data_IF_858722299322
#
_entry.id   IF_858722299322
#
_cell.length_a   1.000
_cell.length_b   1.000
_cell.length_c   1.000
_cell.angle_alpha   90.00
_cell.angle_beta   90.00
_cell.angle_gamma   90.00
#
_symmetry.space_group_name_H-M   'P 1'
#
loop_
_entity.id
_entity.type
_entity.pdbx_description
1 polymer ?
#
# COMPACT_ATOMS: atom_id res chain seq x y z
N UNK A 1 26.19 19.26 -4.79
CA UNK A 1 25.09 18.69 -4.04
C UNK A 1 23.43 19.52 -4.15
N UNK A 2 23.95 20.25 -4.13
CA UNK A 2 22.28 20.74 -3.86
C UNK A 2 21.39 20.64 -5.29
N UNK A 3 22.60 20.78 -6.43
CA UNK A 3 22.11 20.71 -8.07
C UNK A 3 21.48 19.34 -8.03
N UNK A 4 21.58 18.60 -7.67
CA UNK A 4 20.88 17.41 -7.82
C UNK A 4 19.62 16.93 -7.36
N UNK A 5 19.46 17.62 -5.99
CA UNK A 5 17.75 18.00 -5.35
C UNK A 5 17.30 18.28 -6.01
N UNK A 6 18.06 20.17 -6.46
CA UNK A 6 17.27 20.64 -7.86
C UNK A 6 16.03 20.06 -8.94
N UNK A 7 17.19 19.24 -9.45
CA UNK A 7 17.07 18.95 -10.26
C UNK A 7 16.01 17.65 -10.44
N UNK A 8 15.62 16.50 -9.22
CA UNK A 8 14.82 15.38 -8.76
C UNK A 8 13.64 16.44 -8.28
N UNK A 9 13.56 17.73 -7.68
CA UNK A 9 12.73 18.48 -7.21
C UNK A 9 11.62 19.45 -8.59
N UNK A 10 12.54 19.24 -9.85
CA UNK A 10 12.37 20.09 -10.81
C UNK A 10 11.15 18.70 -11.85
N UNK A 11 12.09 17.68 -11.40
CA UNK A 11 11.43 16.40 -12.41
C UNK A 11 10.26 15.83 -11.86
N UNK A 12 9.96 15.85 -10.10
CA UNK A 12 8.53 15.85 -9.67
C UNK A 12 7.75 16.76 -10.03
N UNK A 13 8.10 18.11 -9.75
CA UNK A 13 6.82 19.12 -10.09
C UNK A 13 6.79 19.31 -11.89
N UNK A 14 7.58 18.75 -12.47
CA UNK A 14 6.88 18.30 -14.24
C UNK A 14 5.97 16.95 -14.30
N UNK A 15 6.51 16.53 -13.36
CA UNK A 15 5.97 14.80 -13.62
C UNK A 15 4.56 15.11 -13.26
N UNK A 16 4.22 16.05 -11.98
CA UNK A 16 2.94 16.05 -11.86
C UNK A 16 2.28 17.03 -12.79
N UNK A 17 2.76 17.73 -13.21
CA UNK A 17 1.95 18.51 -14.41
C UNK A 17 1.50 18.21 -15.73
N UNK A 18 2.42 16.81 -16.06
CA UNK A 18 2.07 16.26 -17.33
C UNK A 18 1.24 15.13 -16.89
N UNK A 19 1.48 14.47 -15.71
CA UNK A 19 0.38 13.63 -15.34
C UNK A 19 -0.64 13.99 -15.18
N UNK A 20 -1.89 14.78 -15.48
CA UNK A 20 -3.11 15.00 -15.57
C UNK A 20 -3.53 13.42 -15.07
N UNK A 21 -4.31 13.83 -13.63
CA UNK A 21 -4.99 12.78 -13.30
C UNK A 21 -6.37 12.58 -14.05
N UNK A 22 -6.47 11.21 -14.74
CA UNK A 22 -7.15 10.56 -15.59
C UNK A 22 -8.50 10.83 -15.09
N UNK A 23 -9.88 11.00 -15.52
CA UNK A 23 -11.09 11.19 -15.02
C UNK A 23 -11.25 9.82 -14.30
N UNK A 24 -11.49 9.76 -13.13
CA UNK A 24 -11.89 8.40 -12.15
C UNK A 24 -12.65 7.68 -12.38
N UNK A 25 -13.71 7.81 -13.59
CA UNK A 25 -14.68 7.02 -13.87
C UNK A 25 -13.89 6.28 -15.33
N UNK A 26 -13.23 7.05 -16.26
CA UNK A 26 -12.74 6.32 -17.35
C UNK A 26 -11.67 5.70 -16.84
N UNK A 27 -10.40 6.09 -15.41
CA UNK A 27 -9.54 5.37 -15.44
C UNK A 27 -10.09 4.08 -14.99
N UNK A 28 -11.00 3.97 -14.00
CA UNK A 28 -12.27 2.50 -13.61
C UNK A 28 -12.52 1.66 -14.43
N UNK A 29 -12.68 2.60 -15.79
CA UNK A 29 -12.94 1.47 -16.95
C UNK A 29 -12.22 0.84 -17.59
N UNK A 30 -10.92 1.47 -17.69
CA UNK A 30 -10.09 1.11 -18.54
C UNK A 30 -8.63 -0.05 -17.28
N UNK A 31 -8.72 0.53 -16.32
CA UNK A 31 -8.66 -0.63 -15.33
C UNK A 31 -9.23 -1.97 -15.06
N UNK A 32 -10.35 -2.09 -15.47
CA UNK A 32 -11.05 -3.45 -15.23
C UNK A 32 -11.09 -4.09 -16.93
N UNK A 33 -10.83 -2.85 -17.83
CA UNK A 33 -10.89 -3.57 -19.06
C UNK A 33 -9.48 -4.44 -19.36
N UNK A 34 -8.84 -3.82 -18.54
CA UNK A 34 -7.42 -4.44 -18.39
C UNK A 34 -7.27 -5.59 -17.23
N UNK A 35 -7.94 -5.82 -16.02
CA UNK A 35 -7.69 -6.59 -15.63
C UNK A 35 -8.49 -7.66 -16.32
N UNK A 36 -9.80 -7.84 -16.96
CA UNK A 36 -10.48 -8.66 -17.07
C UNK A 36 -9.98 -9.10 -18.60
N UNK A 37 -8.92 -8.65 -19.30
CA UNK A 37 -8.38 -9.15 -20.58
C UNK A 37 -6.69 -9.80 -19.58
N UNK A 38 -6.74 -9.22 -19.09
CA UNK A 38 -5.33 -10.33 -18.41
C UNK A 38 -5.85 -12.02 -17.94
N UNK A 39 -7.10 -11.78 -16.96
CA UNK A 39 -7.21 -12.78 -16.27
C UNK A 39 -8.33 -13.81 -17.48
N UNK A 40 -8.47 -13.41 -18.84
CA UNK A 40 -9.77 -14.06 -19.37
C UNK A 40 -9.26 -16.03 -20.13
N UNK A 41 -8.36 -15.98 -19.38
CA UNK A 41 -7.50 -17.39 -19.68
C UNK A 41 -7.50 -17.79 -18.36
N UNK A 42 -7.45 -17.57 -17.51
CA UNK A 42 -7.75 -18.16 -16.11
C UNK A 42 -8.77 -18.87 -15.53
N UNK A 43 -8.83 -20.11 -15.22
CA UNK A 43 -10.27 -20.84 -14.56
C UNK A 43 -11.38 -20.16 -14.12
N UNK A 44 -10.91 -18.65 -13.38
CA UNK A 44 -11.75 -17.78 -12.76
C UNK A 44 -12.45 -17.14 -13.75
N UNK A 45 -11.07 -16.81 -15.00
CA UNK A 45 -11.94 -15.29 -15.82
C UNK A 45 -12.70 -16.48 -16.74
N UNK A 46 -12.84 -18.09 -16.89
CA UNK A 46 -13.41 -18.95 -18.21
C UNK A 46 -14.38 -18.87 -17.29
N UNK A 47 -14.49 -19.09 -16.16
CA UNK A 47 -15.89 -19.49 -15.45
C UNK A 47 -16.86 -18.50 -15.84
N UNK A 48 -16.60 -16.85 -15.20
CA UNK A 48 -17.06 -15.99 -15.51
C UNK A 48 -16.98 -15.38 -16.84
N UNK A 49 -16.61 -15.61 -17.99
CA UNK A 49 -16.60 -15.64 -19.21
C UNK A 49 -16.47 -14.15 -19.08
N UNK A 50 -14.90 -13.71 -19.03
CA UNK A 50 -14.40 -12.40 -18.88
C UNK A 50 -14.40 -11.95 -20.16
N UNK A 51 -14.25 -12.72 -21.09
CA UNK A 51 -14.11 -12.18 -22.47
C UNK A 51 -15.18 -11.72 -23.02
N UNK A 52 -16.24 -12.67 -22.67
CA UNK A 52 -17.58 -11.73 -22.99
C UNK A 52 -18.22 -10.54 -22.60
N UNK A 53 -18.08 -10.50 -20.95
CA UNK A 53 -18.04 -9.31 -20.20
C UNK A 53 -17.30 -8.27 -20.83
N UNK A 54 -15.87 -8.15 -21.21
CA UNK A 54 -14.85 -7.17 -21.64
C UNK A 54 -15.52 -6.98 -22.98
N UNK A 55 -16.03 -7.77 -23.93
CA UNK A 55 -16.58 -7.09 -25.21
C UNK A 55 -17.83 -6.88 -25.16
N UNK A 56 -18.65 -6.76 -23.79
CA UNK A 56 -20.33 -5.89 -24.08
C UNK A 56 -19.85 -4.31 -24.25
N UNK A 57 -20.79 -3.71 -24.33
CA UNK A 57 -21.27 -2.47 -24.89
C UNK A 57 -21.14 -1.77 -23.06
N UNK A 58 -21.44 -2.50 -21.99
CA UNK A 58 -22.05 -2.01 -20.57
C UNK A 58 -20.58 -2.69 -19.71
N UNK A 59 -19.28 -2.61 -20.04
CA UNK A 59 -18.43 -3.65 -19.20
C UNK A 59 -18.41 -3.32 -17.95
N UNK A 60 -19.01 -2.31 -17.54
CA UNK A 60 -19.10 -2.07 -15.91
C UNK A 60 -20.02 -2.78 -15.32
N UNK A 61 -21.47 -2.52 -16.17
CA UNK A 61 -22.41 -3.27 -15.70
C UNK A 61 -22.98 -4.54 -15.55
N UNK A 62 -22.72 -5.22 -16.38
CA UNK A 62 -22.40 -6.58 -17.14
C UNK A 62 -21.02 -7.58 -16.29
N UNK A 63 -19.95 -6.82 -15.84
CA UNK A 63 -19.36 -7.16 -15.16
C UNK A 63 -20.09 -7.16 -13.41
N UNK A 64 -20.48 -6.36 -13.28
CA UNK A 64 -21.63 -6.44 -11.64
C UNK A 64 -22.45 -7.21 -11.50
N UNK A 65 -23.19 -7.48 -12.89
CA UNK A 65 -24.45 -8.62 -12.77
C UNK A 65 -23.37 -10.35 -12.49
N UNK A 66 -22.56 -10.51 -13.61
CA UNK A 66 -22.18 -11.40 -13.86
C UNK A 66 -21.33 -12.43 -12.69
N UNK A 67 -20.45 -11.05 -11.97
CA UNK A 67 -19.42 -11.87 -11.36
C UNK A 67 -19.83 -11.40 -9.63
N UNK A 68 -20.22 -12.07 -9.22
CA UNK A 68 -20.82 -12.14 -7.72
C UNK A 68 -19.93 -11.44 -6.52
N UNK A 69 -20.21 -11.14 -5.76
CA UNK A 69 -19.26 -10.76 -4.10
C UNK A 69 -18.53 -11.75 -3.76
N UNK A 70 -17.36 -12.03 -3.84
CA UNK A 70 -16.45 -12.85 -2.71
C UNK A 70 -16.42 -12.31 -1.62
N UNK A 71 -16.61 -12.81 -0.32
CA UNK A 71 -15.94 -12.95 0.75
C UNK A 71 -14.31 -13.53 0.56
N UNK A 72 -13.82 -12.81 1.46
CA UNK A 72 -12.50 -13.92 1.80
C UNK A 72 -12.09 -15.51 1.43
N UNK A 73 -13.13 -16.02 2.59
CA UNK A 73 -13.70 -17.44 2.97
C UNK A 73 -14.30 -17.92 1.25
N UNK A 74 -15.02 -17.09 1.02
CA UNK A 74 -15.69 -17.78 -1.04
C UNK A 74 -14.82 -17.74 -1.92
N UNK A 75 -13.96 -16.84 -1.71
CA UNK A 75 -12.66 -16.68 -2.72
C UNK A 75 -11.61 -17.62 -2.60
N UNK A 76 -11.31 -18.23 -1.48
CA UNK A 76 -10.19 -18.82 -0.56
C UNK A 76 -10.80 -20.59 -0.93
N UNK A 77 -11.98 -20.87 -0.50
CA UNK A 77 -12.38 -22.17 -0.96
C UNK A 77 -12.72 -22.44 -2.15
N UNK A 78 -13.41 -21.69 -3.01
CA UNK A 78 -13.08 -22.01 -4.30
C UNK A 78 -12.35 -21.73 -5.11
N UNK A 79 -11.43 -20.58 -5.12
CA UNK A 79 -10.66 -20.55 -6.00
C UNK A 79 -8.82 -20.44 -5.02
N UNK A 80 -8.38 -19.67 -3.63
CA UNK A 80 -7.46 -19.32 -3.94
C UNK A 80 -6.50 -20.59 -2.96
N UNK A 81 -7.10 -21.43 -2.33
CA UNK A 81 -6.82 -22.87 -2.14
C UNK A 81 -6.19 -23.39 -3.11
N UNK A 82 -6.42 -23.62 -4.07
CA UNK A 82 -5.72 -24.23 -5.58
C UNK A 82 -4.21 -23.57 -5.39
N UNK A 83 -4.50 -22.04 -5.68
CA UNK A 83 -3.42 -21.18 -5.71
C UNK A 83 -2.52 -21.22 -4.82
N UNK A 84 -2.85 -21.59 -3.58
CA UNK A 84 -1.79 -21.84 -2.52
C UNK A 84 -1.39 -23.24 -2.73
N UNK A 85 -1.67 -24.27 -3.05
CA UNK A 85 -1.19 -25.92 -3.81
C UNK A 85 -0.39 -25.86 -4.46
N UNK A 86 -0.33 -24.44 -5.38
CA UNK A 86 0.63 -24.16 -6.34
C UNK A 86 -0.39 -24.58 -8.18
N UNK A 87 -1.62 -24.36 -8.10
CA UNK A 87 -2.38 -24.39 -8.87
C UNK A 87 -1.83 -23.24 -9.83
N UNK A 88 -1.91 -23.31 -11.44
CA UNK A 88 -1.85 -22.44 -12.52
C UNK A 88 -2.75 -21.67 -12.88
N UNK A 89 -2.61 -20.52 -13.22
CA UNK A 89 -3.52 -19.93 -13.97
C UNK A 89 -5.11 -20.30 -13.49
N UNK A 90 -5.16 -20.13 -12.63
CA UNK A 90 -6.50 -19.89 -11.40
C UNK A 90 -7.21 -18.63 -11.53
N UNK A 91 -6.53 -17.42 -10.55
CA UNK A 91 -7.08 -16.42 -10.44
C UNK A 91 -6.55 -15.12 -11.19
N UNK A 92 -5.20 -15.55 -11.54
CA UNK A 92 -4.45 -14.47 -12.47
C UNK A 92 -3.34 -15.70 -13.00
N UNK A 93 -2.83 -15.10 -14.24
CA UNK A 93 -2.21 -15.54 -15.16
C UNK A 93 -0.50 -16.34 -14.56
N UNK A 94 -0.23 -17.66 -14.48
CA UNK A 94 0.88 -17.98 -13.87
C UNK A 94 0.89 -18.54 -12.55
N UNK A 95 2.23 -18.64 -12.22
CA UNK A 95 2.02 -19.76 -10.97
C UNK A 95 2.63 -18.03 -9.63
N UNK A 96 2.19 -18.10 -8.48
CA UNK A 96 1.82 -17.23 -7.72
C UNK A 96 2.49 -17.53 -6.89
N UNK A 97 4.31 -16.64 -6.85
CA UNK A 97 5.08 -17.09 -5.69
C UNK A 97 5.09 -16.33 -4.05
N UNK A 98 4.29 -15.55 -3.94
CA UNK A 98 4.33 -15.12 -2.83
C UNK A 98 2.74 -14.78 -2.44
N UNK A 99 2.36 -14.81 -0.99
CA UNK A 99 1.34 -14.38 -0.22
C UNK A 99 1.53 -13.56 0.98
N UNK A 100 0.25 -12.77 0.89
CA UNK A 100 0.44 -12.08 1.96
C UNK A 100 -0.41 -12.36 3.57
N UNK A 101 0.42 -12.72 4.51
CA UNK A 101 -0.17 -13.17 5.87
C UNK A 101 -1.03 -12.49 6.39
N UNK A 102 -2.27 -12.33 6.57
CA UNK A 102 -2.94 -11.20 7.45
C UNK A 102 -3.23 -11.91 8.87
N UNK A 103 -3.32 -10.79 9.99
CA UNK A 103 -3.82 -11.71 11.06
C UNK A 103 -5.29 -11.68 10.96
N UNK A 104 -6.42 -12.01 10.28
CA UNK A 104 -7.74 -11.88 10.30
C UNK A 104 -8.15 -11.50 12.01
N UNK A 105 -9.24 -10.84 11.51
CA UNK A 105 -10.28 -10.68 12.81
C UNK A 105 -10.74 -12.35 13.74
N UNK A 106 -10.75 -13.06 12.78
CA UNK A 106 -10.68 -14.88 12.73
C UNK A 106 -9.27 -14.99 13.37
N UNK A 107 -9.80 -15.91 14.20
CA UNK A 107 -8.38 -16.94 14.67
C UNK A 107 -7.11 -17.69 13.78
N UNK A 108 -7.93 -17.61 12.00
CA UNK A 108 -7.11 -18.29 10.94
C UNK A 108 -6.15 -17.40 10.29
N UNK A 109 -5.07 -17.04 9.94
CA UNK A 109 -4.43 -16.88 9.36
C UNK A 109 -5.18 -16.71 7.47
N UNK A 110 -5.41 -15.39 6.92
CA UNK A 110 -5.17 -15.31 5.81
C UNK A 110 -4.63 -15.54 4.28
N UNK A 111 -4.68 -15.93 4.22
CA UNK A 111 -3.31 -15.59 2.31
C UNK A 111 -3.72 -15.39 1.56
N UNK A 112 -3.25 -13.98 1.20
CA UNK A 112 -4.09 -13.75 -0.17
C UNK A 112 -2.78 -13.62 -1.50
N UNK A 113 -2.91 -13.80 -2.49
CA UNK A 113 -1.70 -14.21 -3.72
C UNK A 113 -1.60 -12.75 -3.44
N UNK A 114 -0.50 -12.54 -3.59
CA UNK A 114 0.76 -11.90 -4.31
C UNK A 114 1.17 -11.90 -5.98
N UNK A 115 0.92 -10.80 -6.55
CA UNK A 115 0.94 -11.40 -7.89
C UNK A 115 2.14 -9.96 -8.47
N UNK A 116 3.31 -10.44 -9.27
CA UNK A 116 4.28 -9.82 -10.11
C UNK A 116 3.32 -8.55 -10.46
N UNK A 117 2.11 -8.32 -11.17
CA UNK A 117 1.55 -6.96 -10.97
C UNK A 117 0.77 -5.93 -10.44
N UNK A 118 0.28 -6.96 -9.19
CA UNK A 118 -0.06 -6.15 -7.86
C UNK A 118 1.43 -5.72 -7.13
N UNK A 119 2.71 -6.20 -7.31
CA UNK A 119 4.13 -5.58 -6.43
C UNK A 119 4.05 -4.21 -8.06
N UNK A 120 3.91 -4.16 -9.09
CA UNK A 120 4.00 -3.45 -9.91
C UNK A 120 3.54 -2.12 -9.31
N UNK A 121 1.87 -2.29 -9.47
CA UNK A 121 0.82 -1.60 -9.00
C UNK A 121 1.44 -1.13 -7.44
N UNK A 122 1.80 -1.53 -6.57
CA UNK A 122 2.47 -1.27 -5.04
C UNK A 122 3.71 0.24 -5.48
N UNK A 123 4.56 -0.20 -6.38
CA UNK A 123 5.88 0.23 -6.78
C UNK A 123 5.06 1.63 -7.49
N UNK A 124 4.20 1.34 -8.81
CA UNK A 124 3.41 2.53 -9.45
C UNK A 124 2.71 3.73 -7.97
N UNK A 125 2.02 3.03 -6.91
CA UNK A 125 1.69 3.96 -6.09
C UNK A 125 2.62 4.58 -5.35
N UNK A 126 3.97 4.43 -4.88
CA UNK A 126 4.90 4.60 -4.38
C UNK A 126 5.04 6.44 -4.99
N UNK A 127 5.68 5.82 -6.59
CA UNK A 127 5.74 6.99 -7.56
C UNK A 127 4.62 8.34 -7.72
N UNK A 128 3.15 7.63 -7.45
CA UNK A 128 2.13 8.86 -6.88
C UNK A 128 2.41 9.67 -5.74
N UNK A 129 2.79 8.74 -4.77
CA UNK A 129 3.20 9.72 -3.68
C UNK A 129 4.25 10.52 -3.95
N UNK A 130 5.03 10.18 -4.45
CA UNK A 130 6.26 11.29 -4.90
C UNK A 130 5.73 12.32 -5.42
N UNK A 131 4.95 11.96 -6.59
CA UNK A 131 4.20 13.40 -7.26
C UNK A 131 3.59 14.06 -6.30
N UNK A 132 2.38 13.58 -5.53
CA UNK A 132 1.99 13.98 -4.57
C UNK A 132 2.77 15.21 -3.35
N UNK A 133 3.88 14.76 -2.90
CA UNK A 133 4.97 15.45 -2.17
C UNK A 133 5.43 16.80 -2.76
N UNK A 134 5.68 16.78 -3.65
CA UNK A 134 5.61 17.93 -4.82
C UNK A 134 4.88 19.62 -4.23
N UNK A 135 3.34 18.99 -3.95
CA UNK A 135 2.26 19.98 -3.07
C UNK A 135 2.82 20.56 -1.46
N UNK A 136 3.88 19.44 -0.81
CA UNK A 136 4.09 19.61 0.21
C UNK A 136 5.32 20.92 0.78
N UNK A 137 6.00 21.43 -0.24
CA UNK A 137 7.12 22.48 -0.66
C UNK A 137 8.13 22.34 0.03
N UNK A 138 8.73 20.79 0.07
CA UNK A 138 9.74 20.78 0.68
C UNK A 138 11.05 21.23 0.16
N UNK A 139 12.50 20.94 0.73
CA UNK A 139 13.44 21.82 0.50
C UNK A 139 13.79 20.48 -0.69
N UNK A 140 14.40 21.26 -1.62
CA UNK A 140 15.42 20.77 -2.34
C UNK A 140 16.34 19.54 -2.40
N UNK A 141 17.34 20.04 -0.99
CA UNK A 141 17.84 18.54 -0.27
C UNK A 141 17.17 17.37 0.29
N UNK A 142 16.11 17.51 0.59
CA UNK A 142 15.32 16.46 1.16
C UNK A 142 15.31 15.39 0.02
N UNK A 143 15.27 15.65 -1.32
CA UNK A 143 15.10 14.35 -2.54
C UNK A 143 16.57 13.66 -2.82
N UNK A 144 17.51 14.28 -1.86
CA UNK A 144 18.89 13.73 -1.62
C UNK A 144 18.99 12.93 0.06
N UNK A 145 18.17 12.46 0.32
CA UNK A 145 18.29 12.14 1.59
C UNK A 145 17.36 10.61 1.92
N UNK A 146 18.14 10.05 2.62
CA UNK A 146 17.71 8.33 2.78
C UNK A 146 16.44 8.28 3.14
N UNK A 147 15.46 7.48 2.64
CA UNK A 147 14.19 6.77 3.28
C UNK A 147 14.22 5.66 4.47
N UNK A 148 14.22 5.43 5.43
CA UNK A 148 13.90 4.86 6.09
C UNK A 148 12.38 3.90 6.28
N UNK A 149 12.41 2.80 5.78
CA UNK A 149 10.94 2.02 5.81
C UNK A 149 10.98 1.10 6.63
N UNK A 150 10.62 1.13 7.99
CA UNK A 150 10.40 -0.06 9.26
C UNK A 150 8.88 -0.08 8.97
N UNK A 151 9.01 -2.09 8.46
CA UNK A 151 7.87 -2.78 8.79
C UNK A 151 7.94 -3.97 8.99
N UNK A 152 7.34 -5.17 8.50
CA UNK A 152 7.89 -6.08 9.15
C UNK A 152 9.13 -6.99 8.49
N UNK A 153 9.66 -8.27 8.81
CA UNK A 153 10.54 -8.27 8.29
C UNK A 153 10.70 -8.58 7.25
N UNK A 154 12.03 -8.59 5.93
CA UNK A 154 12.09 -9.40 5.16
C UNK A 154 12.09 -10.97 4.95
N UNK A 155 12.53 -11.55 5.82
CA UNK A 155 13.22 -12.67 5.69
C UNK A 155 11.58 -13.56 5.74
N UNK A 156 11.72 -13.47 4.62
CA UNK A 156 10.13 -14.61 3.96
C UNK A 156 9.92 -15.80 4.41
N UNK A 157 8.75 -16.12 4.97
CA UNK A 157 8.98 -18.12 4.98
C UNK A 157 8.35 -18.54 4.07
N UNK A 158 9.46 -19.53 3.57
CA UNK A 158 9.31 -20.34 2.32
C UNK A 158 8.77 -21.26 2.86
N UNK A 159 7.44 -21.73 2.01
CA UNK A 159 6.86 -23.31 2.12
C UNK A 159 6.27 -23.63 0.81
N UNK A 160 6.98 -25.00 0.85
CA UNK A 160 6.73 -25.63 -0.31
C UNK A 160 7.86 -24.72 -1.44
N UNK A 161 7.09 -24.02 -2.73
CA UNK A 161 7.36 -23.15 -4.03
C UNK A 161 6.75 -22.26 -3.83
N UNK A 162 6.60 -21.78 -2.57
CA UNK A 162 6.51 -20.34 -2.61
C UNK A 162 6.42 -19.54 -1.23
N UNK A 163 6.61 -18.11 -0.98
CA UNK A 163 6.98 -17.26 0.27
C UNK A 163 5.92 -16.89 0.96
N UNK A 164 5.63 -16.52 1.89
CA UNK A 164 4.60 -16.08 3.13
C UNK A 164 5.63 -15.08 3.81
N UNK A 165 4.78 -13.89 3.55
CA UNK A 165 4.92 -12.73 4.81
C UNK A 165 3.95 -11.54 4.89
N UNK A 166 4.29 -10.63 5.52
CA UNK A 166 3.55 -9.45 5.68
C UNK A 166 3.56 -8.59 4.15
N UNK A 167 2.50 -7.73 4.04
CA UNK A 167 2.85 -7.10 2.64
C UNK A 167 3.87 -6.39 2.33
N UNK A 168 4.50 -5.64 3.45
CA UNK A 168 5.14 -4.64 4.04
C UNK A 168 6.52 -5.43 3.76
N UNK A 169 6.88 -6.62 4.51
CA UNK A 169 7.81 -7.38 4.41
C UNK A 169 8.03 -7.97 2.77
N UNK A 170 7.43 -8.01 2.41
CA UNK A 170 6.91 -8.90 0.53
C UNK A 170 7.75 -7.82 0.16
N UNK A 171 6.95 -5.99 -0.04
CA UNK A 171 7.28 -5.34 -0.13
C UNK A 171 8.84 -5.13 -0.37
N UNK A 172 9.48 -4.83 0.66
CA UNK A 172 10.74 -4.01 0.83
C UNK A 172 11.62 -5.25 0.47
N UNK A 173 11.40 -6.44 0.25
CA UNK A 173 12.52 -7.70 -0.16
C UNK A 173 12.03 -7.42 -1.59
N UNK A 174 11.13 -6.89 -2.34
CA UNK A 174 11.27 -6.74 -4.02
C UNK A 174 11.97 -5.32 -3.98
N UNK A 175 12.34 -4.51 -3.38
CA UNK A 175 13.07 -3.08 -3.94
C UNK A 175 14.07 -3.42 -4.95
N UNK A 176 13.44 -2.35 -6.30
CA UNK A 176 15.09 -2.29 -6.94
C UNK A 176 16.17 -2.31 -6.39
N UNK A 177 17.22 -2.70 -7.39
CA UNK A 177 18.60 -2.54 -6.83
C UNK A 177 19.16 -1.31 -6.47
N UNK A 178 18.65 -0.38 -7.33
CA UNK A 178 19.08 1.00 -7.45
C UNK A 178 18.57 1.93 -6.98
N UNK A 179 17.24 1.43 -5.66
CA UNK A 179 16.81 1.96 -4.52
C UNK A 179 17.66 1.77 -3.10
N UNK A 180 18.28 0.41 -3.43
CA UNK A 180 19.23 -0.01 -1.97
C UNK A 180 20.23 1.23 -1.67
N UNK A 181 20.75 2.13 -2.15
CA UNK A 181 21.44 3.13 -1.78
C UNK A 181 20.95 4.18 -1.09
N UNK A 182 19.43 4.45 -1.73
CA UNK A 182 18.55 5.30 -0.67
C UNK A 182 17.66 4.48 0.80
N UNK A 183 17.67 2.98 0.90
CA UNK A 183 16.97 2.26 1.79
C UNK A 183 17.77 1.90 2.59
N UNK A 184 16.98 2.57 3.94
CA UNK A 184 17.52 2.12 5.64
C UNK A 184 16.20 1.30 5.98
N UNK A 185 16.62 0.39 6.96
CA UNK A 185 18.03 0.01 7.65
C UNK A 185 18.79 -0.76 6.48
N UNK A 186 18.18 -0.90 5.30
CA UNK A 186 19.23 -2.10 4.70
C UNK A 186 18.55 -3.50 4.55
N UNK A 187 19.12 -4.28 3.95
CA UNK A 187 18.50 -5.59 4.01
C UNK A 187 19.11 -6.62 4.76
N UNK A 188 20.32 -6.06 5.92
CA UNK A 188 20.80 -7.29 6.55
C UNK A 188 19.69 -6.89 7.86
N UNK A 189 19.42 -5.47 8.04
CA UNK A 189 18.85 -5.41 9.47
C UNK A 189 17.24 -5.62 9.60
N UNK A 190 16.93 -5.41 8.26
CA UNK A 190 15.68 -5.62 7.44
C UNK A 190 14.80 -6.62 7.78
N UNK A 191 16.07 -7.92 7.46
CA UNK A 191 15.82 -9.67 7.96
C UNK A 191 15.76 -9.94 9.19
N UNK A 192 16.28 -9.07 10.02
CA UNK A 192 16.09 -9.74 10.95
C UNK A 192 14.56 -10.27 11.70
N UNK A 193 14.24 -11.39 12.19
CA UNK A 193 12.67 -11.88 11.94
C UNK A 193 12.13 -11.05 13.85
N UNK A 194 13.07 -11.40 15.19
CA UNK A 194 13.03 -10.72 16.31
C UNK A 194 12.43 -9.01 16.07
N UNK A 195 11.80 -8.88 16.71
CA UNK A 195 11.39 -7.14 16.45
C UNK A 195 12.58 -6.72 17.50
N UNK A 196 13.01 -7.08 19.05
CA UNK A 196 13.37 -5.89 19.78
C UNK A 196 14.81 -6.34 18.73
N UNK A 197 15.77 -6.82 18.57
CA UNK A 197 17.01 -7.44 17.68
C UNK A 197 16.69 -6.16 16.81
N UNK A 198 15.60 -6.01 15.68
CA UNK A 198 16.08 -5.18 14.57
C UNK A 198 16.02 -4.26 14.90
N UNK A 199 15.00 -3.56 16.34
CA UNK A 199 15.08 -2.12 16.68
C UNK A 199 16.70 -1.56 17.15
N UNK A 200 16.90 -2.49 17.94
CA UNK A 200 18.11 -2.73 18.31
C UNK A 200 19.55 -2.46 17.77
N UNK A 201 19.35 -3.09 16.67
CA UNK A 201 19.97 -3.34 15.23
C UNK A 201 20.31 -1.84 14.84
N UNK A 202 18.97 -1.48 14.04
CA UNK A 202 18.76 -0.04 13.48
C UNK A 202 19.10 0.92 14.71
N UNK A 203 18.82 1.36 16.10
CA UNK A 203 19.41 2.13 16.99
C UNK A 203 20.71 2.25 16.91
N UNK A 204 21.87 1.05 16.90
CA UNK A 204 23.14 0.95 16.76
C UNK A 204 23.85 1.60 15.50
N UNK A 205 23.03 1.82 14.70
CA UNK A 205 23.37 2.35 13.06
C UNK A 205 22.95 3.35 12.64
N UNK A 206 22.15 4.17 13.54
CA UNK A 206 20.86 5.08 13.28
C UNK A 206 21.81 6.42 13.03
N UNK A 207 22.88 6.69 13.75
CA UNK A 207 23.93 7.49 13.52
C UNK A 207 24.49 7.97 12.02
N UNK A 208 24.46 6.93 11.58
CA UNK A 208 25.22 6.42 9.94
C UNK A 208 24.38 7.43 8.94
N UNK A 209 22.98 7.46 8.93
CA UNK A 209 21.95 7.43 7.76
C UNK A 209 21.63 9.04 8.03
N UNK A 210 21.29 10.03 7.02
CA UNK A 210 21.09 11.31 6.86
C UNK A 210 19.57 10.90 6.23
N UNK A 211 18.80 10.48 7.75
CA UNK A 211 17.06 10.42 6.84
C UNK A 211 16.52 11.10 6.90
N UNK A 212 15.87 11.32 5.34
CA UNK A 212 14.76 13.16 5.04
C UNK A 212 13.45 12.29 5.29
N UNK A 213 13.20 10.96 5.20
CA UNK A 213 11.84 10.52 5.63
C UNK A 213 11.60 9.00 6.25
N UNK A 214 10.54 8.86 6.84
CA UNK A 214 10.18 7.85 7.47
C UNK A 214 8.97 7.54 7.20
N UNK A 215 8.94 5.51 7.16
CA UNK A 215 7.63 4.74 6.41
C UNK A 215 7.31 3.61 7.04
N UNK A 216 6.34 3.79 7.78
CA UNK A 216 5.60 2.71 8.74
C UNK A 216 4.54 2.98 9.40
N UNK A 217 4.19 2.01 10.01
CA UNK A 217 3.11 1.86 11.77
C UNK A 217 3.41 2.83 12.21
N UNK A 218 2.38 3.74 12.84
CA UNK A 218 2.90 5.11 14.02
C UNK A 218 3.14 4.42 14.90
N UNK A 219 2.58 2.89 15.51
CA UNK A 219 3.28 2.70 16.85
C UNK A 219 4.29 2.10 17.04
N UNK A 220 4.65 1.44 15.87
CA UNK A 220 6.16 0.43 15.43
C UNK A 220 6.97 1.41 15.26
N UNK A 221 7.10 2.51 14.35
CA UNK A 221 7.52 4.12 14.37
C UNK A 221 8.06 4.93 15.47
N UNK A 222 6.84 4.87 16.56
CA UNK A 222 6.50 5.44 17.90
C UNK A 222 7.95 4.99 18.69
N UNK A 223 8.24 3.54 18.96
CA UNK A 223 8.82 2.78 19.48
C UNK A 223 10.41 2.83 18.89
N UNK A 224 10.27 2.79 17.65
CA UNK A 224 11.52 3.12 17.13
C UNK A 224 12.44 4.16 17.39
N UNK A 225 11.49 5.02 17.06
CA UNK A 225 12.50 6.02 17.21
C UNK A 225 12.65 6.61 18.94
N UNK A 226 12.09 6.47 19.62
CA UNK A 226 12.18 6.16 21.61
C UNK A 226 13.33 5.33 21.77
N UNK A 227 13.25 4.22 20.99
CA UNK A 227 14.80 3.13 21.06
C UNK A 227 15.98 4.18 20.81
N UNK A 228 16.44 4.67 19.72
CA UNK A 228 16.95 5.64 19.16
C UNK A 228 17.40 6.68 20.36
N UNK A 229 16.28 7.79 20.53
CA UNK A 229 16.59 8.73 21.39
C UNK A 229 17.32 7.94 23.12
N UNK A 230 16.99 6.68 22.97
CA UNK A 230 17.59 6.45 24.21
C UNK A 230 18.84 5.93 24.39
N UNK A 231 18.97 5.20 23.13
CA UNK A 231 20.14 4.66 22.79
C UNK A 231 21.45 5.62 23.04
N UNK A 232 21.00 6.89 21.82
CA UNK A 232 22.17 7.83 22.14
C UNK A 232 21.97 9.17 23.13
N UNK A 233 20.91 8.71 24.36
CA UNK A 233 20.85 9.40 25.40
C UNK A 233 20.36 11.15 25.09
N UNK A 234 20.03 11.34 24.02
CA UNK A 234 19.33 12.30 23.54
C UNK A 234 17.85 13.08 23.65
N UNK A 235 17.30 13.94 23.68
CA UNK A 235 15.91 14.55 23.88
C UNK A 235 14.93 14.25 22.78
N UNK A 236 15.44 14.54 21.60
CA UNK A 236 14.64 14.30 20.11
C UNK A 236 15.10 13.14 19.43
N UNK A 237 14.65 13.29 18.53
CA UNK A 237 14.81 12.53 17.20
C UNK A 237 16.16 13.27 15.81
N UNK A 238 15.32 14.15 15.95
CA UNK A 238 16.31 15.65 15.16
C UNK A 238 17.96 15.66 15.50
N UNK A 239 18.18 15.28 16.59
CA UNK A 239 19.29 15.61 16.80
C UNK A 239 20.56 14.19 16.42
N UNK A 240 19.48 12.94 15.86
CA UNK A 240 20.28 11.79 15.53
C UNK A 240 19.97 12.25 13.75
N UNK A 241 18.82 12.52 13.27
CA UNK A 241 18.64 12.76 11.77
C UNK A 241 17.75 14.06 11.94
N UNK A 242 18.76 15.24 11.49
CA UNK A 242 18.45 17.07 11.93
C UNK A 242 17.73 16.76 10.30
N UNK A 243 17.27 16.12 9.72
CA UNK A 243 16.77 16.24 8.33
C UNK A 243 15.44 15.74 7.61
N UNK A 244 15.42 15.08 8.91
CA UNK A 244 13.94 14.20 8.67
C UNK A 244 12.73 15.48 8.70
N UNK A 245 11.87 14.92 7.67
CA UNK A 245 10.90 16.26 7.61
C UNK A 245 9.91 15.42 6.84
N UNK A 246 9.29 14.32 6.58
CA UNK A 246 8.52 13.87 6.20
C UNK A 246 8.23 12.07 6.82
N UNK A 247 7.09 11.65 7.86
CA UNK A 247 6.60 10.69 7.93
C UNK A 247 5.64 10.17 7.13
N UNK A 248 5.69 8.91 6.82
CA UNK A 248 4.30 8.44 5.71
C UNK A 248 3.82 6.95 6.77
N UNK A 249 2.61 7.42 6.94
CA UNK A 249 1.89 6.54 8.22
C UNK A 249 1.28 5.81 7.20
N UNK A 250 1.46 4.82 7.71
CA UNK A 250 0.18 3.59 6.94
C UNK A 250 -0.71 2.34 8.21
N UNK A 251 -1.67 1.61 7.83
CA UNK A 251 -2.09 0.79 8.57
C UNK A 251 -2.73 1.14 9.33
N UNK A 252 -2.94 2.45 9.95
CA UNK A 252 -3.44 2.96 10.92
C UNK A 252 -3.55 4.50 11.10
N UNK A 253 -4.70 5.10 11.36
CA UNK A 253 -4.85 6.32 11.60
C UNK A 253 -3.62 7.25 12.47
N UNK A 254 -3.02 8.32 11.82
CA UNK A 254 -1.90 8.82 12.45
C UNK A 254 -2.23 10.10 13.64
N UNK A 255 -3.65 10.13 13.88
CA UNK A 255 -4.44 11.24 14.69
C UNK A 255 -4.02 10.92 16.03
N UNK A 256 -4.17 9.87 16.65
CA UNK A 256 -4.17 9.28 18.16
C UNK A 256 -2.28 9.50 18.66
N UNK A 257 -1.42 9.58 17.37
CA UNK A 257 -0.13 9.46 18.26
C UNK A 257 0.77 10.83 17.79
N UNK A 258 -0.36 11.89 16.87
CA UNK A 258 0.24 13.16 16.65
C UNK A 258 1.29 13.99 17.92
N UNK A 259 0.51 13.70 19.22
CA UNK A 259 0.75 14.45 20.45
C UNK A 259 1.95 13.80 20.53
N UNK A 260 2.24 12.43 20.68
CA UNK A 260 3.36 11.65 21.02
C UNK A 260 4.40 12.44 20.14
N UNK A 261 4.58 11.93 18.49
CA UNK A 261 5.49 12.33 17.66
C UNK A 261 5.54 13.86 17.85
N UNK A 262 5.13 14.89 18.39
CA UNK A 262 5.58 16.41 18.54
C UNK A 262 6.74 16.07 19.66
N UNK A 263 6.54 15.21 20.27
CA UNK A 263 7.32 15.00 21.74
C UNK A 263 8.92 14.78 21.38
N UNK A 264 8.90 13.48 20.52
CA UNK A 264 9.89 12.61 20.39
C UNK A 264 10.94 13.61 18.82
N UNK A 265 9.74 13.76 18.21
CA UNK A 265 10.84 15.22 16.91
C UNK A 265 11.56 16.08 17.38
N UNK A 266 11.32 16.75 18.28
CA UNK A 266 11.40 17.60 18.14
C UNK A 266 11.49 19.43 16.98
N UNK A 267 11.25 19.06 16.03
CA UNK A 267 10.71 20.17 14.99
C UNK A 267 9.45 19.38 13.99
N UNK A 268 8.88 20.45 13.92
CA UNK A 268 7.41 20.21 12.73
C UNK A 268 7.98 19.22 11.79
N UNK A 269 7.16 18.00 11.31
CA UNK A 269 7.39 17.32 10.44
C UNK A 269 6.30 17.07 9.73
N UNK A 270 6.37 16.51 8.50
CA UNK A 270 4.85 16.32 7.28
C UNK A 270 4.17 15.06 7.74
N UNK A 271 2.95 14.95 7.80
CA UNK A 271 2.67 13.48 7.86
C UNK A 271 1.34 13.14 6.61
N UNK A 272 1.73 11.64 5.90
CA UNK A 272 0.98 11.86 4.67
C UNK A 272 0.81 10.55 5.08
N UNK A 273 -0.59 10.39 4.88
CA UNK A 273 -1.40 9.14 5.71
C UNK A 273 -1.54 8.51 3.98
N UNK A 274 -1.38 7.30 3.88
CA UNK A 274 -1.42 6.09 3.04
C UNK A 274 -2.39 4.94 3.45
N UNK A 275 -2.69 4.17 2.82
CA UNK A 275 -3.66 3.10 2.62
C UNK A 275 -3.03 1.82 1.81
N UNK A 276 -2.42 1.25 2.40
CA UNK A 276 -1.62 0.20 1.71
C UNK A 276 -2.36 -1.10 2.41
N UNK A 277 -3.03 -1.94 2.04
CA UNK A 277 -3.55 -3.32 2.45
C UNK A 277 -2.84 -4.45 2.27
N UNK A 278 -3.08 -5.79 2.31
CA UNK A 278 -2.96 -6.83 1.98
C UNK A 278 -3.32 -6.78 0.47
N UNK A 279 -4.29 -6.27 0.19
CA UNK A 279 -5.00 -6.51 -1.37
C UNK A 279 -4.48 -5.59 -2.36
N UNK A 280 -3.81 -4.80 -1.53
CA UNK A 280 -3.24 -3.77 -3.27
C UNK A 280 -2.58 -1.90 -2.22
N UNK A 281 -2.11 -1.11 -2.62
CA UNK A 281 -1.81 0.29 -2.27
C UNK A 281 -3.91 0.97 -2.91
N UNK A 282 -4.60 1.39 -2.11
CA UNK A 282 -5.55 1.65 -2.49
C UNK A 282 -5.72 3.62 -2.28
N UNK A 283 -5.04 4.03 -1.38
CA UNK A 283 -5.35 5.74 -1.14
C UNK A 283 -3.88 6.52 -0.64
N UNK A 284 -3.67 7.77 -0.83
CA UNK A 284 -2.56 8.34 -0.13
C UNK A 284 -2.95 9.88 -0.04
N UNK A 285 -2.80 10.27 1.05
CA UNK A 285 -2.49 11.89 1.08
C UNK A 285 -2.02 12.84 0.05
N UNK A 286 -2.47 13.56 -0.48
CA UNK A 286 -1.58 14.13 -1.77
C UNK A 286 -2.42 15.71 -1.88
N UNK A 287 -3.07 16.46 -0.29
CA UNK A 287 -3.00 17.98 -0.20
C UNK A 287 -1.92 17.93 1.14
N UNK A 288 -2.12 19.54 1.32
CA UNK A 288 -1.49 19.20 2.89
C UNK A 288 -2.69 19.75 3.44
N UNK A 289 -3.03 20.01 4.86
CA UNK A 289 -4.34 20.79 5.82
C UNK A 289 -5.51 19.74 5.47
N UNK A 290 -5.63 18.58 4.92
CA UNK A 290 -6.38 17.23 4.80
C UNK A 290 -6.41 15.83 5.59
N UNK A 291 -7.24 15.51 6.51
CA UNK A 291 -7.24 14.50 6.59
C UNK A 291 -7.96 13.22 5.47
N UNK A 292 -8.00 13.37 4.46
CA UNK A 292 -8.22 13.15 3.27
C UNK A 292 -7.13 12.39 2.66
N UNK A 293 -7.72 11.52 1.99
CA UNK A 293 -6.90 10.35 1.54
C UNK A 293 -7.64 10.64 -0.21
N UNK A 294 -6.96 10.40 -1.14
CA UNK A 294 -7.15 10.24 -2.53
C UNK A 294 -6.86 8.78 -2.92
N UNK A 295 -7.98 8.23 -3.69
CA UNK A 295 -8.10 7.01 -4.16
C UNK A 295 -7.29 6.77 -5.07
N UNK A 296 -6.65 6.02 -5.42
CA UNK A 296 -5.47 5.90 -6.92
C UNK A 296 -6.46 4.98 -7.92
N UNK A 297 -6.82 5.50 -8.43
CA UNK A 297 -8.20 5.16 -9.55
C UNK A 297 -7.54 4.38 -10.99
N UNK A 298 -5.95 4.41 -10.91
CA UNK A 298 -5.54 4.11 -12.35
C UNK A 298 -4.18 3.22 -11.87
N UNK A 299 -3.85 2.76 -11.06
CA UNK A 299 -3.43 1.58 -10.11
C UNK A 299 -3.53 -0.03 -10.04
N UNK A 300 -4.69 -0.67 -11.37
CA UNK A 300 -4.89 -1.77 -11.24
C UNK A 300 -5.59 -2.33 -10.37
N UNK A 301 -6.85 -1.50 -9.75
CA UNK A 301 -7.80 -2.09 -8.96
C UNK A 301 -8.77 -1.43 -9.30
N UNK A 302 -9.71 -2.05 -9.12
CA UNK A 302 -11.53 -1.67 -9.85
C UNK A 302 -12.03 -1.77 -8.72
N UNK A 303 -12.75 -0.80 -8.45
CA UNK A 303 -13.17 -0.15 -6.82
C UNK A 303 -15.17 0.09 -7.72
N UNK A 304 -15.65 -0.99 -6.17
CA UNK A 304 -17.09 -0.44 -6.55
C UNK A 304 -17.34 -0.39 -4.80
N UNK A 305 -18.53 0.45 -4.94
CA UNK A 305 -19.04 1.22 -3.40
C UNK A 305 -20.52 0.61 -3.40
N UNK A 306 -20.53 -0.25 -1.79
CA UNK A 306 -21.75 -0.57 -1.51
C UNK A 306 -22.20 0.70 -0.25
N UNK A 307 -23.36 1.38 0.11
CA UNK A 307 -23.56 2.39 0.88
C UNK A 307 -23.90 1.35 2.39
N UNK A 308 -22.76 2.14 3.09
CA UNK A 308 -22.95 1.30 4.78
C UNK A 308 -24.56 1.60 4.95
N UNK A 309 -24.88 0.98 5.03
CA UNK A 309 -26.65 0.42 5.52
C UNK A 309 -26.72 -0.94 6.39
N UNK A 310 -26.95 -0.76 7.34
CA UNK A 310 -28.11 -2.67 7.75
C UNK A 310 -28.82 -3.21 6.42
N UNK A 311 -29.31 -2.32 5.44
CA UNK A 311 -29.88 -3.28 4.45
C UNK A 311 -28.47 -3.90 3.61
N UNK A 312 -27.76 -3.29 3.47
CA UNK A 312 -26.34 -4.13 2.52
C UNK A 312 -25.40 -4.09 3.02
N UNK A 313 -24.87 -3.98 4.56
CA UNK A 313 -23.96 -4.45 5.01
C UNK A 313 -24.47 -5.73 6.57
N UNK A 314 -23.82 -6.69 7.26
CA UNK A 314 -24.14 -7.52 8.26
C UNK A 314 -23.03 -6.41 9.23
N UNK A 315 -23.74 -7.03 10.55
CA UNK A 315 -23.37 -6.87 11.77
C UNK A 315 -21.59 -6.81 11.86
N UNK A 316 -21.19 -7.84 11.44
CA UNK A 316 -19.47 -8.13 11.32
C UNK A 316 -19.28 -7.25 9.98
N UNK A 317 -19.62 -6.51 9.00
CA UNK A 317 -19.17 -5.77 7.85
C UNK A 317 -19.07 -6.59 6.79
N UNK A 318 -19.60 -7.35 6.37
CA UNK A 318 -20.04 -8.76 5.11
C UNK A 318 -21.05 -7.77 4.40
N UNK A 319 -20.22 -7.43 3.14
CA UNK A 319 -21.84 -7.24 2.47
C UNK A 319 -22.66 -8.37 2.19
N UNK A 320 -23.85 -8.03 2.18
CA UNK A 320 -25.04 -8.97 1.77
C UNK A 320 -25.46 -9.29 0.47
N UNK A 321 -25.77 -10.37 0.10
CA UNK A 321 -25.90 -11.38 -1.30
C UNK A 321 -27.22 -10.05 -1.60
N UNK A 322 -26.88 -9.79 -2.69
CA UNK A 322 -27.80 -8.67 -3.32
C UNK A 322 -27.61 -7.05 -3.23
N UNK A 323 -26.57 -6.63 -2.14
CA UNK A 323 -26.46 -5.85 -2.22
C UNK A 323 -26.16 -4.48 -3.22
N UNK A 324 -26.92 -3.70 -4.12
CA UNK A 324 -26.26 -2.73 -5.54
C UNK A 324 -25.06 -2.18 -5.14
N UNK A 325 -24.10 -2.50 -5.39
CA UNK A 325 -22.55 -1.54 -5.95
C UNK A 325 -22.98 -0.46 -6.66
N UNK A 326 -22.11 0.69 -6.20
CA UNK A 326 -21.89 1.84 -7.30
C UNK A 326 -21.08 1.92 -7.82
N UNK A 327 -20.88 2.41 -8.60
CA UNK A 327 -19.60 3.07 -9.64
C UNK A 327 -19.17 4.30 -8.91
N UNK A 328 -17.76 4.29 -9.16
CA UNK A 328 -17.23 5.53 -8.58
C UNK A 328 -17.80 7.00 -8.38
N UNK A 329 -18.58 7.10 -9.85
CA UNK A 329 -18.76 8.68 -10.46
C UNK A 329 -20.31 8.26 -9.60
N UNK A 330 -20.67 7.82 -8.95
CA UNK A 330 -22.44 7.29 -8.75
C UNK A 330 -21.64 7.83 -6.82
N UNK A 331 -20.81 7.74 -6.60
CA UNK A 331 -20.58 8.02 -4.71
C UNK A 331 -21.17 9.40 -4.69
N UNK A 332 -21.49 9.44 -3.57
CA UNK A 332 -22.04 10.66 -2.96
C UNK A 332 -20.87 11.62 -2.09
N UNK A 333 -21.26 12.77 -1.63
CA UNK A 333 -20.12 13.22 -0.45
C UNK A 333 -21.17 13.32 0.73
N UNK A 334 -20.76 12.96 1.80
CA UNK A 334 -21.16 12.94 2.83
C UNK A 334 -22.10 11.41 3.37
N UNK A 335 -21.46 10.38 2.41
CA UNK A 335 -22.31 8.99 2.51
C UNK A 335 -21.62 7.99 2.59
N UNK A 336 -21.44 7.11 3.65
CA UNK A 336 -20.04 5.75 3.78
C UNK A 336 -20.74 5.04 3.35
N UNK A 337 -19.85 3.76 2.35
CA UNK A 337 -19.45 3.23 2.09
C UNK A 337 -18.58 2.20 2.16
N UNK A 338 -19.14 0.95 2.20
CA UNK A 338 -17.91 -0.03 2.22
C UNK A 338 -17.68 -0.66 0.38
N UNK A 339 -16.08 -1.36 0.48
CA UNK A 339 -15.84 -1.19 -0.58
C UNK A 339 -15.74 -2.71 -0.94
N UNK A 340 -16.22 -3.17 -2.22
CA UNK A 340 -16.36 -4.23 -3.12
C UNK A 340 -14.75 -4.69 -3.93
#
# INVERSE_FOLDING_TARGET
MAVIGEIIKKAVEVADKIFTNPNPAEAQREVLKQLLYKAESTSFGKYYQFSEIRSSGKLRDTFAEEVPYHSYDKMYDQWWKKVLEGGKDITWPGKVKYFAVSSGTTSKKKHIPVTEDMMKSIRRAGIHQIKGVADFDLPAVFFEKEILMFGSSTDLKKVNDHYEGEISGISASQLPFWFEGYYRPGKEISSIDDWDKRVDALAKEAHKWDIGSISGIPSWIELMIKRVIEYYNVKHIHEIWPNFLVYTSGGVAFEPYKKSFERITGKPITVIDTYLASEGYLATQIRKNTDSMALITDNGIYFEFVPFTEKNVDEDGSIRPGAKALKIEEVKEGVEYERR
#
